data_IF_387368772517
#
_entry.id   IF_387368772517
#
_cell.length_a   1.000
_cell.length_b   1.000
_cell.length_c   1.000
_cell.angle_alpha   90.00
_cell.angle_beta   90.00
_cell.angle_gamma   90.00
#
_symmetry.space_group_name_H-M   'P 1'
#
loop_
_entity.id
_entity.type
_entity.pdbx_description
1 polymer ?
#
# COMPACT_ATOMS: atom_id res chain seq x y z
N UNK A 1 -22.89 -27.03 -41.74
CA UNK A 1 -21.63 -26.53 -41.70
C UNK A 1 -20.80 -27.08 -40.42
N UNK A 2 -19.95 -27.61 -40.46
CA UNK A 2 -18.51 -28.14 -39.54
C UNK A 2 -18.00 -26.83 -38.92
N UNK A 3 -18.44 -26.55 -37.91
CA UNK A 3 -17.42 -25.58 -36.78
C UNK A 3 -16.13 -26.19 -36.48
N UNK A 4 -15.01 -25.55 -37.37
CA UNK A 4 -13.37 -25.43 -37.15
C UNK A 4 -13.17 -25.82 -35.46
N UNK A 5 -12.55 -26.71 -35.13
CA UNK A 5 -12.15 -25.52 -33.26
C UNK A 5 -11.23 -24.42 -33.18
N UNK A 6 -10.76 -23.88 -33.95
CA UNK A 6 -10.72 -22.46 -34.02
C UNK A 6 -11.66 -21.35 -33.97
N UNK A 7 -12.93 -21.79 -34.66
CA UNK A 7 -14.25 -20.81 -34.61
C UNK A 7 -14.66 -20.95 -32.96
N UNK A 8 -14.33 -22.27 -32.50
CA UNK A 8 -14.35 -21.96 -31.44
C UNK A 8 -13.94 -21.05 -30.30
N UNK A 9 -13.05 -21.33 -30.59
CA UNK A 9 -11.75 -20.46 -29.82
C UNK A 9 -12.15 -19.11 -29.61
N UNK A 10 -12.71 -18.10 -31.32
CA UNK A 10 -12.39 -17.42 -31.34
C UNK A 10 -14.44 -16.61 -30.84
N UNK A 11 -15.20 -17.47 -30.22
CA UNK A 11 -16.06 -17.06 -29.90
C UNK A 11 -15.98 -17.16 -28.31
N UNK A 12 -14.84 -17.15 -27.18
CA UNK A 12 -15.03 -17.21 -26.42
C UNK A 12 -14.20 -15.86 -25.80
N UNK A 13 -15.04 -14.67 -26.32
CA UNK A 13 -14.51 -13.87 -24.64
C UNK A 13 -14.61 -13.95 -23.42
N UNK A 14 -13.67 -14.62 -22.91
CA UNK A 14 -13.37 -14.80 -21.41
C UNK A 14 -13.24 -12.95 -21.22
N UNK A 15 -14.14 -12.65 -21.17
CA UNK A 15 -14.53 -11.32 -20.08
C UNK A 15 -13.87 -11.51 -18.87
N UNK A 16 -12.71 -11.18 -18.10
CA UNK A 16 -12.25 -11.22 -16.61
C UNK A 16 -13.05 -10.13 -16.66
N UNK A 17 -14.18 -9.86 -15.95
CA UNK A 17 -14.78 -8.49 -15.01
C UNK A 17 -14.17 -9.00 -13.66
N UNK A 18 -13.08 -8.27 -13.51
CA UNK A 18 -12.61 -7.80 -12.03
C UNK A 18 -13.38 -7.24 -11.30
N UNK A 19 -13.86 -7.23 -10.00
CA UNK A 19 -14.51 -6.34 -8.96
C UNK A 19 -13.29 -5.76 -8.49
N UNK A 20 -13.64 -4.51 -8.51
CA UNK A 20 -13.15 -3.30 -7.82
C UNK A 20 -13.46 -3.34 -6.46
N UNK A 21 -12.31 -3.29 -5.34
CA UNK A 21 -12.20 -3.62 -3.52
C UNK A 21 -11.69 -2.20 -3.71
N UNK A 22 -12.23 -1.48 -3.05
CA UNK A 22 -11.28 -0.85 -2.05
C UNK A 22 -11.17 -0.77 -0.42
N UNK A 23 -9.44 -0.61 -0.36
CA UNK A 23 -9.88 -0.92 1.16
C UNK A 23 -10.40 0.32 2.10
N UNK A 24 -10.67 -0.32 3.36
CA UNK A 24 -10.92 1.24 4.51
C UNK A 24 -9.55 2.06 4.58
N UNK A 25 -9.81 3.33 4.79
CA UNK A 25 -8.55 3.68 5.10
C UNK A 25 -7.87 3.07 6.84
N UNK A 26 -6.58 3.01 6.26
CA UNK A 26 -6.14 2.68 7.41
C UNK A 26 -5.07 3.32 7.94
N UNK A 27 -4.74 3.54 9.35
CA UNK A 27 -3.93 3.97 10.14
C UNK A 27 -2.60 3.74 10.47
N UNK A 28 -1.60 3.98 10.50
CA UNK A 28 -0.72 3.08 11.32
C UNK A 28 -0.80 3.75 12.86
N UNK A 29 0.31 2.31 13.38
CA UNK A 29 -0.03 2.24 14.64
C UNK A 29 1.05 2.68 15.09
N UNK A 30 1.22 3.22 16.87
CA UNK A 30 2.44 3.55 17.53
C UNK A 30 3.41 4.77 16.90
N UNK A 31 2.44 5.39 15.77
CA UNK A 31 3.59 6.81 15.82
C UNK A 31 3.62 7.89 17.12
N UNK A 32 5.02 8.35 16.75
CA UNK A 32 5.09 9.20 17.86
C UNK A 32 5.04 10.79 17.19
N UNK A 33 3.90 11.55 18.00
CA UNK A 33 3.22 12.46 17.81
C UNK A 33 3.99 13.78 17.98
N UNK A 34 4.74 14.72 17.50
CA UNK A 34 5.41 15.50 17.98
C UNK A 34 6.66 15.42 18.07
N UNK A 35 7.34 14.10 17.45
CA UNK A 35 8.80 13.90 17.34
C UNK A 35 9.63 14.00 15.68
N UNK A 36 10.56 14.17 15.73
CA UNK A 36 11.00 14.28 14.26
C UNK A 36 11.42 13.02 14.20
N UNK A 37 11.00 12.88 12.74
CA UNK A 37 11.66 11.96 12.15
C UNK A 37 12.53 11.94 11.20
N UNK A 38 13.37 10.86 10.79
CA UNK A 38 14.76 11.50 10.03
C UNK A 38 14.37 10.23 8.32
N UNK A 39 14.90 10.62 7.67
CA UNK A 39 14.78 9.46 6.34
C UNK A 39 15.27 8.06 6.88
N UNK A 40 14.40 6.85 6.63
CA UNK A 40 14.57 6.16 6.50
C UNK A 40 14.18 5.49 8.15
N UNK A 41 13.49 6.06 8.82
CA UNK A 41 13.10 6.23 10.35
C UNK A 41 11.39 5.20 9.73
N UNK A 42 11.41 4.32 10.31
CA UNK A 42 9.81 3.56 10.57
C UNK A 42 9.16 4.35 10.96
N UNK A 43 7.52 4.67 10.22
CA UNK A 43 6.24 5.21 11.01
C UNK A 43 5.95 3.99 11.52
N UNK A 44 5.57 3.98 12.41
CA UNK A 44 4.71 2.96 13.52
C UNK A 44 5.00 1.89 13.00
N UNK A 45 4.20 1.25 13.59
CA UNK A 45 4.34 -0.29 13.45
C UNK A 45 3.37 -1.00 12.69
N UNK A 46 4.13 -2.28 12.10
CA UNK A 46 3.53 -2.35 10.47
C UNK A 46 2.15 -3.19 11.03
N UNK A 47 1.11 -2.89 10.25
CA UNK A 47 -0.30 -3.14 10.20
C UNK A 47 -0.37 -4.16 9.35
N UNK A 48 -1.65 -5.07 9.59
CA UNK A 48 -2.73 -5.85 8.94
C UNK A 48 -3.48 -5.02 7.90
N UNK A 49 -4.10 -5.69 6.85
CA UNK A 49 -5.18 -4.77 5.73
C UNK A 49 -5.50 -6.25 5.72
N UNK A 50 -7.43 -6.08 5.56
CA UNK A 50 -8.10 -6.88 4.91
C UNK A 50 -7.77 -6.80 3.24
N UNK A 51 -7.60 -7.31 2.69
CA UNK A 51 -7.52 -7.65 1.14
C UNK A 51 -8.55 -9.09 0.65
N UNK A 52 -8.45 -9.14 -0.83
CA UNK A 52 -8.86 -10.38 -1.43
C UNK A 52 -8.19 -11.33 -1.32
N UNK A 53 -8.40 -12.72 -1.89
CA UNK A 53 -7.00 -13.63 -1.71
C UNK A 53 -5.97 -13.44 -2.86
N UNK A 54 -6.88 -12.65 -4.25
CA UNK A 54 -5.25 -12.68 -5.06
C UNK A 54 -6.03 -11.14 -5.35
N UNK A 55 -5.24 -10.33 -6.39
CA UNK A 55 -5.83 -9.50 -7.22
C UNK A 55 -4.52 -8.53 -7.59
N UNK A 56 -5.10 -6.84 -8.23
CA UNK A 56 -3.66 -6.30 -8.78
C UNK A 56 -3.83 -5.29 -8.14
N UNK A 57 -3.33 -4.36 -7.30
CA UNK A 57 -3.47 -3.04 -6.47
C UNK A 57 -2.78 -2.10 -7.81
N UNK A 58 -4.31 -1.58 -8.24
CA UNK A 58 -4.97 -0.41 -9.26
C UNK A 58 -4.29 0.74 -8.81
N UNK A 59 -4.85 1.50 -8.11
CA UNK A 59 -4.13 2.62 -7.40
C UNK A 59 -3.96 2.84 -5.95
N UNK A 60 -3.27 3.59 -5.19
CA UNK A 60 -3.23 4.04 -3.38
C UNK A 60 -3.35 5.47 -3.48
N UNK A 61 -3.44 6.17 -2.37
CA UNK A 61 -3.85 7.16 -1.76
C UNK A 61 -3.29 7.49 -0.23
N UNK A 62 -2.21 8.18 -0.10
CA UNK A 62 -1.74 8.95 1.18
C UNK A 62 -2.39 10.13 1.29
N UNK A 63 -3.38 10.25 2.43
CA UNK A 63 -3.55 11.23 2.75
C UNK A 63 -2.76 12.10 4.18
N UNK A 64 -1.97 12.91 3.79
CA UNK A 64 -1.30 14.11 4.57
C UNK A 64 -2.03 15.18 5.67
N UNK A 65 -2.93 14.72 6.26
CA UNK A 65 -3.43 15.89 7.22
C UNK A 65 -2.62 17.00 8.10
N UNK A 66 -1.44 16.59 7.67
CA UNK A 66 -0.69 17.66 8.29
C UNK A 66 0.18 18.64 7.76
N UNK A 67 -0.61 18.79 6.67
CA UNK A 67 0.13 19.64 5.25
C UNK A 67 1.36 19.92 5.47
N UNK A 68 2.20 19.01 5.62
CA UNK A 68 4.27 19.10 5.60
C UNK A 68 4.49 18.32 4.34
N UNK A 69 3.85 17.91 3.55
CA UNK A 69 4.57 17.09 2.23
C UNK A 69 4.95 16.22 2.14
N UNK A 70 4.83 15.25 3.23
CA UNK A 70 6.00 13.82 4.15
C UNK A 70 5.57 12.94 3.04
N UNK A 71 6.94 13.08 2.21
CA UNK A 71 7.44 11.97 1.55
C UNK A 71 7.62 10.50 2.49
N UNK A 72 6.56 9.41 2.31
CA UNK A 72 6.40 7.85 2.58
C UNK A 72 6.38 6.80 1.56
N UNK A 73 7.18 5.77 1.88
CA UNK A 73 7.12 4.56 1.44
C UNK A 73 6.39 3.68 2.17
N UNK A 74 5.41 2.72 1.63
CA UNK A 74 4.41 1.74 1.86
C UNK A 74 5.54 0.65 1.42
N UNK A 75 6.09 -0.41 2.52
CA UNK A 75 6.34 -1.97 2.12
C UNK A 75 5.08 -2.94 2.28
N UNK A 76 4.64 -3.66 1.18
CA UNK A 76 3.59 -4.23 1.38
C UNK A 76 4.43 -5.77 1.22
N UNK A 77 3.78 -6.44 2.19
CA UNK A 77 4.24 -8.00 2.58
C UNK A 77 3.25 -8.93 3.01
N UNK A 78 3.28 -9.82 2.14
CA UNK A 78 2.17 -11.37 2.42
C UNK A 78 2.43 -11.64 4.03
N UNK A 79 2.86 -11.72 4.98
CA UNK A 79 2.95 -12.45 6.29
C UNK A 79 4.14 -10.75 7.06
N UNK A 80 3.44 -11.09 8.22
CA UNK A 80 3.83 -10.23 9.53
C UNK A 80 5.54 -10.14 9.55
N UNK A 81 6.38 -9.28 9.32
CA UNK A 81 7.41 -8.77 9.43
C UNK A 81 7.71 -8.90 10.93
N UNK A 82 9.40 -8.27 11.04
CA UNK A 82 9.76 -8.71 12.66
C UNK A 82 9.33 -6.97 12.41
N UNK A 83 8.87 -6.76 13.85
CA UNK A 83 8.36 -5.59 14.97
C UNK A 83 9.47 -4.37 14.45
N UNK A 84 9.18 -3.18 13.82
CA UNK A 84 10.15 -2.38 13.62
C UNK A 84 9.99 -1.31 15.12
N UNK A 85 11.17 -0.68 15.22
CA UNK A 85 10.97 0.53 16.44
C UNK A 85 10.42 1.99 15.67
N UNK A 86 9.55 2.38 16.20
CA UNK A 86 8.81 3.71 15.84
C UNK A 86 10.15 4.88 15.87
N UNK A 87 9.81 5.58 14.90
CA UNK A 87 10.97 6.85 14.65
C UNK A 87 12.71 6.15 14.58
N UNK A 88 13.21 5.16 14.73
CA UNK A 88 14.44 4.31 14.28
C UNK A 88 14.61 3.82 12.72
N UNK A 89 15.88 4.00 12.03
CA UNK A 89 15.88 3.38 10.81
C UNK A 89 15.18 2.11 10.83
N UNK A 90 14.43 1.66 9.68
CA UNK A 90 13.72 0.59 9.20
C UNK A 90 14.29 -0.60 8.92
N UNK A 91 14.65 -1.32 9.73
CA UNK A 91 15.75 -2.55 9.30
C UNK A 91 14.92 -3.88 9.40
N UNK A 92 14.67 -4.24 8.08
CA UNK A 92 14.12 -5.70 7.78
C UNK A 92 15.77 -6.08 7.80
N UNK A 93 15.00 -7.95 8.25
CA UNK A 93 16.25 -8.81 8.52
C UNK A 93 15.84 -9.10 6.90
N UNK A 94 16.45 -10.44 6.58
CA UNK A 94 16.69 -11.08 5.14
C UNK A 94 15.41 -11.81 5.26
N UNK A 95 15.34 -12.32 6.55
CA UNK A 95 13.80 -12.98 6.38
C UNK A 95 12.53 -12.30 6.07
N UNK A 96 12.30 -10.72 6.45
CA UNK A 96 11.45 -10.31 6.49
C UNK A 96 11.65 -9.31 4.68
N UNK A 97 12.78 -9.48 4.34
CA UNK A 97 12.73 -8.97 2.83
C UNK A 97 11.72 -10.08 1.64
N UNK A 98 12.44 -11.20 2.07
CA UNK A 98 11.05 -12.74 0.98
C UNK A 98 9.84 -12.31 1.64
N UNK A 99 9.13 -11.67 2.64
CA UNK A 99 7.79 -11.18 2.36
C UNK A 99 7.64 -10.35 1.90
N UNK A 100 8.26 -9.39 1.33
CA UNK A 100 7.84 -8.37 0.15
C UNK A 100 7.42 -8.57 -0.83
N UNK A 101 6.03 -8.51 -0.97
CA UNK A 101 5.33 -8.70 -2.63
C UNK A 101 6.20 -8.02 -3.55
N UNK A 102 6.52 -8.54 -4.78
CA UNK A 102 7.32 -8.19 -5.61
C UNK A 102 6.92 -6.98 -6.47
N UNK A 103 7.86 -5.66 -6.43
CA UNK A 103 7.55 -4.46 -6.48
C UNK A 103 6.98 -3.69 -4.94
N UNK A 104 6.78 -4.32 -4.42
CA UNK A 104 5.83 -4.12 -2.96
C UNK A 104 6.16 -2.72 -2.31
N UNK A 105 7.16 -2.15 -2.61
CA UNK A 105 6.94 -0.79 -2.36
C UNK A 105 6.42 0.48 -3.40
N UNK A 106 5.76 0.77 -2.03
CA UNK A 106 4.73 2.52 -2.80
C UNK A 106 5.56 3.35 -2.27
N UNK A 107 5.81 4.31 -3.48
CA UNK A 107 6.46 5.68 -2.93
C UNK A 107 5.77 6.91 -3.38
N UNK A 108 4.84 8.13 -2.22
CA UNK A 108 4.22 8.35 -2.21
C UNK A 108 5.16 9.82 -2.15
N UNK A 109 5.58 10.62 -3.47
CA UNK A 109 6.27 11.84 -3.06
C UNK A 109 5.99 12.62 -4.40
N UNK A 110 4.99 12.82 -4.54
CA UNK A 110 4.01 13.92 -5.34
C UNK A 110 2.55 14.15 -4.48
N UNK A 111 2.56 15.39 -4.17
CA UNK A 111 1.45 16.04 -3.01
C UNK A 111 0.10 16.49 -4.24
N UNK A 112 -0.80 16.86 -3.92
CA UNK A 112 -2.02 17.57 -4.40
C UNK A 112 -2.46 18.29 -3.12
N UNK A 113 -2.22 19.84 -3.12
CA UNK A 113 -2.21 20.58 -2.12
C UNK A 113 -4.27 20.59 -1.46
N UNK A 114 -4.76 20.98 -0.57
CA UNK A 114 -6.28 21.21 -0.33
C UNK A 114 -6.29 21.98 0.29
N UNK A 115 -5.24 23.10 0.97
CA UNK A 115 -5.42 23.77 1.36
C UNK A 115 -5.41 24.05 3.11
N UNK A 116 -6.03 22.65 3.90
CA UNK A 116 -5.55 22.63 5.10
C UNK A 116 -5.31 21.14 5.32
N UNK A 117 -4.34 20.32 4.33
CA UNK A 117 -4.10 19.27 4.17
C UNK A 117 -3.64 18.54 2.80
N UNK A 118 -3.18 17.61 2.54
CA UNK A 118 -2.47 17.12 1.30
C UNK A 118 -2.88 15.21 0.68
N UNK A 119 -3.19 14.96 -0.19
CA UNK A 119 -3.02 13.30 -0.73
C UNK A 119 -1.84 13.74 -1.48
N UNK A 120 -1.25 12.50 -2.17
CA UNK A 120 -0.39 11.73 -2.83
C UNK A 120 -0.92 10.34 -3.22
N UNK A 121 -1.80 10.83 -4.91
CA UNK A 121 -2.51 9.91 -4.88
C UNK A 121 -0.79 8.85 -6.14
N UNK A 122 -1.65 7.46 -5.77
CA UNK A 122 -0.57 6.80 -7.23
C UNK A 122 -1.54 6.13 -8.04
N UNK A 123 -1.38 6.63 -8.78
CA UNK A 123 -2.42 5.93 -10.00
C UNK A 123 -1.17 4.94 -11.43
N UNK A 124 -2.14 3.82 -11.27
CA UNK A 124 -1.80 2.99 -12.65
C UNK A 124 -0.64 2.23 -12.01
N UNK A 125 -0.75 1.48 -11.02
CA UNK A 125 0.81 0.86 -10.05
C UNK A 125 0.62 -0.55 -10.76
N UNK A 126 -0.46 -1.29 -11.14
CA UNK A 126 -0.39 -2.52 -11.57
C UNK A 126 0.56 -3.72 -10.41
N UNK A 127 0.02 -3.71 -9.16
CA UNK A 127 0.95 -4.26 -8.91
C UNK A 127 0.50 -5.66 -8.47
N UNK A 128 0.52 -7.12 -9.18
CA UNK A 128 -0.16 -7.98 -8.96
C UNK A 128 0.40 -8.82 -7.23
N UNK A 129 -0.61 -9.69 -6.80
CA UNK A 129 -0.39 -10.06 -5.28
C UNK A 129 -0.82 -11.01 -5.23
N UNK A 130 -1.02 -11.90 -4.13
CA UNK A 130 -1.45 -13.29 -3.32
C UNK A 130 -1.65 -13.14 -2.17
N UNK A 131 -2.30 -13.18 -1.39
CA UNK A 131 -2.62 -13.10 -0.21
C UNK A 131 -3.72 -14.28 0.27
N UNK A 132 -3.30 -15.55 0.52
CA UNK A 132 -4.08 -16.56 1.03
C UNK A 132 -4.85 -16.99 2.44
N UNK A 133 -4.02 -16.06 3.15
CA UNK A 133 -4.50 -15.45 4.73
C UNK A 133 -5.30 -14.15 4.50
N UNK A 134 -5.62 -14.03 3.29
CA UNK A 134 -6.52 -12.27 2.73
C UNK A 134 -6.33 -10.97 3.49
N UNK A 135 -4.92 -10.92 4.11
CA UNK A 135 -4.59 -10.20 4.74
C UNK A 135 -3.07 -9.58 3.42
N UNK A 136 -2.70 -8.67 3.75
CA UNK A 136 -1.12 -7.64 3.36
C UNK A 136 -0.75 -7.14 4.54
N UNK A 137 0.50 -7.16 4.61
CA UNK A 137 0.61 -6.67 6.06
C UNK A 137 1.52 -4.99 5.04
N UNK A 138 1.43 -4.30 5.96
CA UNK A 138 1.94 -2.66 5.95
C UNK A 138 2.68 -2.15 6.64
N UNK A 139 4.10 -2.07 6.23
CA UNK A 139 5.05 -0.59 7.27
C UNK A 139 5.34 0.37 6.02
N UNK A 140 5.22 1.42 6.70
CA UNK A 140 5.34 2.35 6.62
C UNK A 140 6.82 3.26 6.63
N UNK A 141 7.80 3.65 5.89
CA UNK A 141 8.97 4.40 6.06
C UNK A 141 9.33 6.12 5.69
N UNK A 142 9.90 7.01 6.61
CA UNK A 142 10.05 8.10 6.16
C UNK A 142 10.83 7.97 5.20
N UNK A 143 10.56 9.19 3.99
CA UNK A 143 11.49 9.64 3.08
C UNK A 143 12.05 11.22 3.25
N UNK A 144 12.75 11.74 4.36
CA UNK A 144 13.22 12.92 5.09
C UNK A 144 12.56 13.35 6.35
N UNK A 145 13.32 14.10 6.56
CA UNK A 145 12.84 15.27 8.21
C UNK A 145 10.99 15.18 8.29
N UNK A 146 10.60 15.09 8.85
CA UNK A 146 8.83 14.85 9.18
C UNK A 146 9.00 15.55 10.60
N UNK A 147 7.67 15.79 11.39
CA UNK A 147 6.35 16.11 12.35
C UNK A 147 5.64 15.47 12.08
N UNK A 148 4.49 14.94 12.79
CA UNK A 148 3.25 14.48 12.68
C UNK A 148 3.04 15.14 13.67
N UNK A 149 1.95 15.98 13.87
CA UNK A 149 1.00 16.43 14.64
C UNK A 149 -0.08 15.53 15.42
N UNK A 150 0.01 16.08 17.08
CA UNK A 150 -1.22 14.64 17.53
C UNK A 150 -2.28 15.41 16.56
N UNK A 151 -2.92 13.76 16.17
CA UNK A 151 -4.35 14.18 15.61
C UNK A 151 -4.59 14.16 14.16
N UNK A 152 -3.38 13.79 13.60
CA UNK A 152 -3.45 14.47 11.99
C UNK A 152 -2.36 12.88 11.57
N UNK A 153 -2.65 11.94 11.83
CA UNK A 153 -1.91 10.58 11.67
C UNK A 153 -2.04 10.37 10.38
N UNK A 154 -1.22 9.95 9.18
CA UNK A 154 -1.25 9.41 8.28
C UNK A 154 -2.29 8.44 7.34
N UNK A 155 -3.09 8.15 6.52
CA UNK A 155 -4.34 7.20 6.79
C UNK A 155 -3.60 7.03 5.17
N UNK A 156 -3.82 5.53 4.96
CA UNK A 156 -3.60 5.65 3.54
C UNK A 156 -4.64 4.22 2.88
N UNK A 157 -5.25 4.40 1.45
CA UNK A 157 -6.14 3.43 1.22
C UNK A 157 -5.57 2.82 -0.10
N UNK A 158 -6.12 1.68 -0.61
CA UNK A 158 -5.59 1.07 -1.64
C UNK A 158 -7.16 0.83 -2.59
N UNK A 159 -6.87 0.62 -3.88
CA UNK A 159 -7.56 0.26 -4.57
C UNK A 159 -7.35 -0.65 -5.64
N UNK A 160 -8.05 -2.24 -5.85
CA UNK A 160 -7.42 -3.73 -5.87
C UNK A 160 -8.74 -4.07 -6.91
N UNK A 161 -8.34 -4.36 -8.17
CA UNK A 161 -8.92 -4.94 -8.90
C UNK A 161 -8.90 -6.82 -8.43
N UNK A 162 -9.76 -7.11 -8.12
CA UNK A 162 -10.10 -8.62 -7.82
C UNK A 162 -10.87 -9.89 -8.75
N UNK A 163 -10.85 -10.50 -8.82
CA UNK A 163 -11.57 -11.89 -9.18
C UNK A 163 -12.36 -12.42 -8.95
N UNK A 164 -12.06 -12.23 -7.19
CA UNK A 164 -13.46 -12.75 -6.56
C UNK A 164 -14.89 -11.56 -6.17
#
# INVERSE_FOLDING_TARGET
MHDTPQEKALGQSNTVVGKMFMTERFMLRGIATGAAYADLDALGLAVSIDVPVSGVIQSATYYDLDDEGLQVDLWLLNDKPTDQTDNSAVAFIDHDLIKVIPGGRLQFTAFADAANGQFSPLNTIGLAYVAPKRKLWIQAQARGALNIAAGNLPMFQLCILSDE
#
